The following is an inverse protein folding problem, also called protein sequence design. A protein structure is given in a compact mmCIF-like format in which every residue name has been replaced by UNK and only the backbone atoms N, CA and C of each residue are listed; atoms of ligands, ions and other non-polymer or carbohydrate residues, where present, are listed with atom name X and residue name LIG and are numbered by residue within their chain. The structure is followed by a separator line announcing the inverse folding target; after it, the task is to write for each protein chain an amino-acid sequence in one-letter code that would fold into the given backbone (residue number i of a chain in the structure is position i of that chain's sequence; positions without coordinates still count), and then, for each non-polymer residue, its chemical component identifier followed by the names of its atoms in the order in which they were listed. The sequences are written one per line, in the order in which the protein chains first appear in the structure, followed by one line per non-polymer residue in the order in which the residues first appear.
data_IF_619960907915
#
_entry.id   IF_619960907915
#
_cell.length_a   1.000
_cell.length_b   1.000
_cell.length_c   1.000
_cell.angle_alpha   90.00
_cell.angle_beta   90.00
_cell.angle_gamma   90.00
#
_symmetry.space_group_name_H-M   'P 1'
#
loop_
_entity.id
_entity.type
_entity.pdbx_description
1 polymer ?
#
# COMPACT_ATOMS: atom_id res chain seq x y z
N UNK A 1 62.14 -37.98 63.28
CA UNK A 1 62.95 -36.44 63.24
C UNK A 1 61.77 -36.05 62.49
N UNK A 2 61.49 -34.57 63.09
CA UNK A 2 61.09 -32.85 62.36
C UNK A 2 59.57 -33.47 61.39
N UNK A 3 58.36 -33.05 61.78
CA UNK A 3 57.58 -31.79 62.16
C UNK A 3 57.95 -30.59 61.90
N UNK A 4 56.94 -30.40 61.20
CA UNK A 4 56.14 -28.79 61.24
C UNK A 4 54.91 -28.77 60.40
N UNK A 5 54.02 -27.91 60.92
CA UNK A 5 52.45 -27.92 60.49
C UNK A 5 52.71 -26.43 59.69
N UNK A 6 51.37 -25.72 59.58
CA UNK A 6 51.18 -24.91 58.55
C UNK A 6 50.85 -23.49 59.12
N UNK A 7 50.98 -22.32 57.97
CA UNK A 7 50.32 -21.33 58.67
C UNK A 7 49.52 -20.19 57.56
N UNK A 8 48.78 -19.34 57.63
CA UNK A 8 47.39 -18.81 56.99
C UNK A 8 48.18 -17.44 56.41
N UNK A 9 47.24 -17.19 55.31
CA UNK A 9 46.13 -15.72 55.55
C UNK A 9 47.38 -14.51 54.50
N UNK A 10 46.67 -14.10 53.69
CA UNK A 10 46.15 -13.39 53.26
C UNK A 10 45.39 -12.38 51.93
N UNK A 11 44.44 -11.73 51.31
CA UNK A 11 44.02 -11.32 49.88
C UNK A 11 44.47 -10.06 49.64
N UNK A 12 44.73 -10.11 48.62
CA UNK A 12 44.55 -8.73 47.67
C UNK A 12 44.49 -9.11 46.42
N UNK A 13 42.64 -8.56 45.91
CA UNK A 13 42.61 -8.44 44.40
C UNK A 13 43.12 -7.20 44.14
N UNK A 14 43.63 -6.97 43.13
CA UNK A 14 43.52 -5.74 42.42
C UNK A 14 42.84 -6.02 41.20
N UNK A 15 42.02 -4.94 40.47
CA UNK A 15 41.15 -4.66 39.51
C UNK A 15 41.98 -4.29 38.28
N UNK A 16 40.92 -5.46 37.23
CA UNK A 16 41.94 -4.88 35.99
C UNK A 16 41.06 -3.59 35.41
N UNK A 17 41.61 -3.08 34.65
CA UNK A 17 41.31 -2.15 33.61
C UNK A 17 39.30 -1.68 33.20
N UNK A 18 39.07 -0.35 33.37
CA UNK A 18 37.97 0.39 33.58
C UNK A 18 37.24 0.35 32.09
N UNK A 19 36.12 -0.20 32.34
CA UNK A 19 35.00 0.15 31.31
C UNK A 19 34.31 1.26 31.45
N UNK A 20 34.69 1.88 30.22
CA UNK A 20 34.37 3.22 29.53
C UNK A 20 34.86 3.66 28.39
N UNK A 21 34.23 2.63 27.89
CA UNK A 21 33.90 3.00 26.19
C UNK A 21 33.07 2.74 25.44
N UNK A 22 31.92 1.50 25.55
CA UNK A 22 31.26 0.97 24.74
C UNK A 22 29.97 1.79 25.15
N UNK A 23 29.39 2.74 24.24
CA UNK A 23 28.34 3.60 24.42
C UNK A 23 27.54 2.76 23.42
N UNK A 24 26.81 1.37 23.78
CA UNK A 24 25.93 0.21 23.14
C UNK A 24 25.09 0.74 23.72
N UNK A 25 24.11 1.44 22.49
CA UNK A 25 22.66 1.99 22.75
C UNK A 25 21.76 0.89 22.90
N UNK A 26 21.97 0.16 23.68
CA UNK A 26 21.05 -1.02 24.09
C UNK A 26 20.02 -0.66 24.48
N UNK A 27 19.03 -0.76 23.12
CA UNK A 27 17.74 -0.55 23.16
C UNK A 27 17.19 -1.73 23.36
N UNK A 28 16.59 -2.18 24.86
CA UNK A 28 16.85 -3.31 25.62
C UNK A 28 15.16 -3.09 25.41
N UNK A 29 14.48 -3.73 24.53
CA UNK A 29 13.26 -4.37 24.21
C UNK A 29 13.35 -5.40 25.03
N UNK A 30 12.20 -5.54 25.61
CA UNK A 30 11.69 -6.32 26.50
C UNK A 30 11.45 -7.89 25.63
N UNK A 31 11.69 -9.28 26.24
CA UNK A 31 10.77 -10.41 24.94
C UNK A 31 9.41 -10.26 24.19
N UNK A 32 8.88 -9.73 25.29
CA UNK A 32 7.26 -9.03 25.17
C UNK A 32 7.34 -8.11 23.95
N UNK A 33 8.15 -7.42 24.18
CA UNK A 33 7.97 -6.06 23.20
C UNK A 33 8.65 -5.86 21.56
N UNK A 34 9.76 -7.33 22.45
CA UNK A 34 10.28 -7.91 20.12
C UNK A 34 9.19 -8.96 20.07
N UNK A 35 8.52 -9.67 21.25
CA UNK A 35 7.52 -10.17 20.24
C UNK A 35 6.22 -9.68 19.93
N UNK A 36 6.13 -8.61 20.13
CA UNK A 36 4.44 -7.46 19.85
C UNK A 36 5.12 -6.84 18.40
N UNK A 37 6.42 -6.60 18.41
CA UNK A 37 6.93 -5.60 17.24
C UNK A 37 7.57 -6.97 16.11
N UNK A 38 7.26 -8.21 16.42
CA UNK A 38 7.35 -9.06 15.38
C UNK A 38 6.12 -9.17 14.73
N UNK A 39 5.21 -9.62 15.75
CA UNK A 39 3.94 -9.63 15.59
C UNK A 39 2.78 -8.79 14.83
N UNK A 40 3.31 -7.60 15.05
CA UNK A 40 3.56 -6.42 14.18
C UNK A 40 3.54 -6.40 12.66
N UNK A 41 4.94 -6.66 12.49
CA UNK A 41 5.32 -6.73 10.85
C UNK A 41 5.66 -7.92 10.26
N UNK A 42 4.94 -9.58 10.90
CA UNK A 42 5.11 -10.63 10.20
C UNK A 42 3.81 -10.90 9.50
N UNK A 43 3.73 -11.56 7.91
CA UNK A 43 3.38 -11.83 7.14
C UNK A 43 2.37 -12.94 7.65
N UNK A 44 0.79 -13.28 8.64
CA UNK A 44 0.47 -14.40 8.77
C UNK A 44 0.88 -15.03 9.14
N UNK A 45 0.27 -15.51 10.55
CA UNK A 45 1.20 -16.51 11.16
C UNK A 45 0.88 -17.82 10.86
N UNK A 46 -0.11 -18.06 10.35
CA UNK A 46 -0.59 -19.21 9.46
C UNK A 46 -0.22 -19.49 7.94
N UNK A 47 0.15 -20.71 7.89
CA UNK A 47 0.48 -21.09 6.37
C UNK A 47 -0.67 -20.87 5.45
N UNK A 48 -1.72 -20.99 5.90
CA UNK A 48 -3.34 -21.29 5.11
C UNK A 48 -3.73 -19.87 4.56
N UNK A 49 -3.47 -18.90 5.72
CA UNK A 49 -3.77 -17.17 5.59
C UNK A 49 -2.76 -17.14 4.88
N UNK A 50 -1.75 -16.86 5.02
CA UNK A 50 -0.70 -16.65 3.76
C UNK A 50 -0.83 -17.26 2.48
N UNK A 51 -0.62 -18.20 2.13
CA UNK A 51 -0.80 -19.06 1.10
C UNK A 51 -2.59 -18.51 0.43
N UNK A 52 -3.55 -18.31 1.08
CA UNK A 52 -4.53 -17.59 0.39
C UNK A 52 -4.62 -16.02 0.16
N UNK A 53 -4.02 -15.42 0.99
CA UNK A 53 -3.10 -13.67 0.56
C UNK A 53 -2.58 -13.61 -0.78
N UNK A 54 -1.57 -15.03 -0.99
CA UNK A 54 -0.24 -15.02 -1.91
C UNK A 54 -1.48 -15.34 -3.36
N UNK A 55 -1.71 -16.40 -3.27
CA UNK A 55 -3.27 -16.43 -4.32
C UNK A 55 -3.93 -15.29 -4.88
N UNK A 56 -4.14 -14.58 -4.12
CA UNK A 56 -5.28 -13.60 -4.21
C UNK A 56 -4.63 -12.62 -4.68
N UNK A 57 -3.13 -12.06 -4.35
CA UNK A 57 -1.81 -10.91 -5.33
C UNK A 57 -1.40 -11.80 -6.52
N UNK A 58 -1.50 -13.27 -6.53
CA UNK A 58 -1.09 -13.59 -7.84
C UNK A 58 -2.25 -13.45 -8.94
N UNK A 59 -3.79 -13.35 -8.65
CA UNK A 59 -4.69 -13.36 -9.66
C UNK A 59 -4.81 -11.87 -10.01
N UNK A 60 -4.69 -10.79 -9.23
CA UNK A 60 -5.22 -9.61 -9.45
C UNK A 60 -3.73 -9.31 -10.27
N UNK A 61 -2.48 -9.52 -9.52
CA UNK A 61 -1.64 -9.07 -10.73
C UNK A 61 -1.72 -9.86 -12.20
N UNK A 62 -2.24 -10.38 -12.22
CA UNK A 62 -2.11 -11.32 -13.55
C UNK A 62 -3.61 -10.82 -14.05
N UNK A 63 -4.47 -10.42 -13.80
CA UNK A 63 -5.36 -9.68 -14.24
C UNK A 63 -5.35 -8.13 -14.49
N UNK A 64 -4.03 -7.46 -13.60
CA UNK A 64 -4.17 -6.21 -13.63
C UNK A 64 -3.30 -6.37 -14.88
N UNK A 65 -1.98 -7.30 -15.62
CA UNK A 65 -1.24 -7.31 -16.31
C UNK A 65 -1.59 -7.30 -17.57
N UNK A 66 -3.12 -8.40 -18.05
CA UNK A 66 -3.17 -8.59 -19.05
C UNK A 66 -4.59 -7.01 -19.06
N UNK A 67 -5.22 -6.53 -18.06
CA UNK A 67 -5.99 -5.32 -17.89
C UNK A 67 -5.80 -4.14 -18.65
N UNK A 68 -4.31 -3.64 -17.89
CA UNK A 68 -3.38 -2.66 -18.32
C UNK A 68 -3.00 -3.09 -19.60
N UNK A 69 -2.23 -4.38 -20.21
CA UNK A 69 -2.09 -4.69 -21.74
C UNK A 69 -2.89 -3.58 -22.94
N UNK A 70 -4.48 -4.48 -22.41
CA UNK A 70 -5.56 -4.48 -22.75
C UNK A 70 -5.91 -3.36 -23.35
N UNK A 71 -5.96 -2.34 -22.14
CA UNK A 71 -6.22 -1.14 -21.90
C UNK A 71 -5.59 0.01 -22.64
N UNK A 72 -4.04 -0.18 -22.78
CA UNK A 72 -3.12 0.49 -23.16
C UNK A 72 -2.99 0.28 -24.67
N UNK A 73 -3.49 -0.98 -24.90
CA UNK A 73 -3.42 -1.27 -26.40
C UNK A 73 -4.23 -0.26 -27.14
N UNK A 74 -5.98 -0.49 -26.44
CA UNK A 74 -7.14 0.18 -27.18
C UNK A 74 -6.79 1.99 -27.01
N UNK A 75 -5.72 2.05 -26.05
CA UNK A 75 -5.42 3.71 -25.77
C UNK A 75 -4.70 4.18 -27.31
N UNK A 76 -3.48 3.68 -27.48
CA UNK A 76 -2.54 3.38 -28.47
C UNK A 76 -3.15 3.47 -30.14
N UNK A 77 -4.54 2.96 -29.81
CA UNK A 77 -5.66 2.68 -31.58
C UNK A 77 -6.05 4.20 -31.78
N UNK A 78 -6.51 4.81 -30.10
CA UNK A 78 -7.13 6.20 -30.54
C UNK A 78 -6.53 7.40 -31.44
N UNK A 79 -5.58 7.16 -31.44
CA UNK A 79 -4.00 8.40 -31.76
C UNK A 79 -4.18 9.41 -31.38
N UNK A 80 -5.14 9.52 -29.75
CA UNK A 80 -4.72 10.34 -28.61
C UNK A 80 -3.54 10.46 -27.72
N UNK A 81 -3.02 11.58 -27.89
CA UNK A 81 -1.36 11.03 -26.81
C UNK A 81 -1.87 11.61 -25.63
N UNK A 82 -3.27 12.48 -25.50
CA UNK A 82 -3.89 12.95 -24.16
C UNK A 82 -4.29 11.66 -23.34
N UNK A 83 -5.31 11.03 -24.16
CA UNK A 83 -5.91 9.89 -23.70
C UNK A 83 -4.64 8.23 -23.16
N UNK A 84 -3.85 8.42 -24.32
CA UNK A 84 -2.71 7.32 -23.91
C UNK A 84 -1.65 7.57 -22.55
N UNK A 85 -1.83 8.68 -22.69
CA UNK A 85 -0.60 9.36 -21.10
C UNK A 85 -1.51 9.01 -20.05
N UNK A 86 -2.89 9.23 -20.15
CA UNK A 86 -3.47 9.55 -18.90
C UNK A 86 -3.75 7.76 -18.41
N UNK A 87 -4.48 6.76 -19.51
CA UNK A 87 -4.48 5.11 -19.65
C UNK A 87 -2.93 4.77 -19.05
N UNK A 88 -1.92 5.46 -19.77
CA UNK A 88 -0.20 4.33 -19.14
C UNK A 88 -0.23 5.16 -16.97
N UNK A 89 -0.85 6.42 -17.11
CA UNK A 89 -0.30 6.07 -15.26
C UNK A 89 -1.15 6.03 -14.86
N UNK A 90 -3.06 5.83 -15.27
CA UNK A 90 -3.55 4.81 -14.07
C UNK A 90 -3.02 3.56 -14.27
N UNK A 91 -2.67 2.88 -15.67
CA UNK A 91 -2.32 1.21 -15.77
C UNK A 91 -0.68 1.06 -14.63
N UNK A 92 0.30 2.17 -14.94
CA UNK A 92 1.47 2.10 -14.10
C UNK A 92 0.92 2.36 -12.56
N UNK A 93 0.04 3.44 -12.23
CA UNK A 93 -0.12 3.12 -10.65
C UNK A 93 -0.99 1.89 -9.98
N UNK A 94 -1.82 1.07 -10.96
CA UNK A 94 -2.41 -0.04 -10.72
C UNK A 94 -1.38 -1.27 -10.48
N UNK A 95 -0.10 -1.35 -11.16
CA UNK A 95 0.91 -2.13 -11.06
C UNK A 95 1.65 -1.74 -10.06
N UNK A 96 1.89 -0.78 -9.85
CA UNK A 96 2.62 -0.45 -8.55
C UNK A 96 2.12 -0.78 -7.36
N UNK A 97 0.76 -0.79 -7.25
CA UNK A 97 -0.04 -1.08 -6.07
C UNK A 97 -0.16 -2.45 -5.96
N UNK A 98 -0.54 -3.32 -6.55
CA UNK A 98 -0.61 -4.69 -6.90
C UNK A 98 0.60 -5.36 -6.10
N UNK A 99 1.83 -4.97 -7.61
CA UNK A 99 3.10 -5.24 -7.17
C UNK A 99 3.65 -5.20 -6.20
N UNK A 100 3.86 -3.91 -5.38
CA UNK A 100 4.31 -3.63 -4.15
C UNK A 100 3.57 -4.57 -3.10
N UNK A 101 2.54 -4.70 -3.16
CA UNK A 101 1.41 -5.58 -2.22
C UNK A 101 1.79 -6.66 -1.86
N UNK A 102 1.91 -7.38 -3.40
CA UNK A 102 2.45 -8.66 -3.30
C UNK A 102 3.77 -8.77 -3.30
N UNK A 103 4.85 -8.18 -3.31
CA UNK A 103 5.97 -8.46 -2.69
C UNK A 103 6.20 -7.83 -1.23
N UNK A 104 5.52 -6.93 -0.23
CA UNK A 104 5.69 -6.99 0.71
C UNK A 104 4.93 -8.45 1.51
N UNK A 105 3.64 -8.82 1.05
CA UNK A 105 2.55 -9.65 1.35
C UNK A 105 3.61 -11.49 1.68
N UNK A 106 4.07 -11.27 0.39
CA UNK A 106 4.97 -12.94 0.25
C UNK A 106 6.33 -12.96 0.57
N UNK A 107 6.49 -11.48 1.35
CA UNK A 107 8.55 -11.48 1.44
C UNK A 107 8.61 -11.99 2.48
N UNK A 108 9.20 -13.14 2.66
CA UNK A 108 9.61 -14.30 4.29
C UNK A 108 11.05 -12.78 4.89
N UNK A 109 11.85 -12.14 3.91
CA UNK A 109 13.45 -11.67 4.69
C UNK A 109 12.69 -10.16 5.33
N UNK A 110 13.27 -10.48 6.65
CA UNK A 110 13.33 -9.54 8.03
C UNK A 110 13.44 -8.32 7.17
N UNK A 111 14.54 -8.01 6.88
CA UNK A 111 15.07 -7.09 6.55
C UNK A 111 14.87 -6.07 5.31
N UNK A 112 14.01 -6.47 4.86
CA UNK A 112 13.36 -5.92 3.73
C UNK A 112 12.12 -5.54 4.14
N UNK A 113 11.19 -6.55 4.76
CA UNK A 113 9.94 -6.07 5.50
C UNK A 113 9.62 -4.35 5.61
N UNK A 114 10.02 -3.54 6.02
CA UNK A 114 10.10 -2.24 6.58
C UNK A 114 10.50 -1.55 5.55
N UNK A 115 10.85 -1.65 3.94
CA UNK A 115 11.18 -0.92 3.06
C UNK A 115 9.56 -1.23 2.52
N UNK A 116 9.52 -2.38 1.92
CA UNK A 116 8.63 -3.28 1.35
C UNK A 116 7.17 -2.36 1.74
N UNK A 117 6.67 -2.60 3.18
CA UNK A 117 6.09 -1.99 4.02
C UNK A 117 5.58 -0.71 3.46
N UNK A 118 6.55 0.27 3.46
CA UNK A 118 6.32 1.61 2.87
C UNK A 118 6.24 1.66 1.12
N UNK A 119 6.98 0.57 0.53
CA UNK A 119 6.31 1.06 -0.77
C UNK A 119 5.04 0.77 -0.83
N UNK A 120 4.78 -0.87 -0.30
CA UNK A 120 2.64 -1.03 -0.82
C UNK A 120 2.21 -0.17 0.00
N UNK A 121 2.37 0.47 1.23
CA UNK A 121 1.29 1.89 1.47
C UNK A 121 1.68 3.44 0.79
N UNK A 122 2.99 3.09 -0.09
CA UNK A 122 2.62 4.29 -1.02
C UNK A 122 2.19 4.09 -2.03
N UNK A 123 2.23 2.47 -2.13
CA UNK A 123 1.30 2.51 -3.78
C UNK A 123 -0.18 2.77 -3.66
N UNK A 124 -0.86 2.46 -2.30
CA UNK A 124 -2.65 3.22 -2.39
C UNK A 124 -2.64 4.72 -3.07
N UNK A 125 -1.56 5.27 -2.33
CA UNK A 125 -1.75 6.93 -2.70
C UNK A 125 -1.13 7.43 -4.28
N UNK A 126 -0.14 6.37 -5.05
CA UNK A 126 -0.11 6.40 -5.98
C UNK A 126 -1.16 5.91 -7.12
N UNK A 127 -1.52 4.76 -6.60
CA UNK A 127 -2.97 4.04 -7.47
C UNK A 127 -4.00 5.41 -7.51
N UNK A 128 -4.34 5.77 -6.09
CA UNK A 128 -5.32 7.07 -5.62
C UNK A 128 -5.06 8.07 -7.02
N UNK A 129 -4.15 8.74 -6.67
CA UNK A 129 -3.78 10.06 -8.15
C UNK A 129 -3.95 8.97 -9.63
N UNK A 130 -3.56 7.84 -9.85
CA UNK A 130 -3.79 7.27 -10.97
C UNK A 130 -5.12 6.78 -11.53
N UNK A 131 -5.62 6.42 -10.76
CA UNK A 131 -7.57 6.27 -10.90
C UNK A 131 -7.99 7.59 -10.93
N UNK A 132 -8.08 9.27 -10.94
CA UNK A 132 -8.50 9.96 -11.21
C UNK A 132 -7.85 10.54 -12.39
N UNK A 133 -6.58 10.09 -12.66
CA UNK A 133 -6.37 10.85 -14.05
C UNK A 133 -6.63 10.67 -15.12
N UNK A 134 -7.35 9.10 -15.43
CA UNK A 134 -7.85 9.16 -16.81
C UNK A 134 -9.16 10.08 -16.24
N UNK A 135 -10.00 10.00 -15.61
CA UNK A 135 -11.53 11.04 -15.41
C UNK A 135 -11.19 12.29 -16.19
N UNK A 136 -10.26 13.21 -15.37
CA UNK A 136 -9.81 14.30 -15.13
C UNK A 136 -8.99 15.33 -16.47
N UNK A 137 -8.70 13.73 -17.44
CA UNK A 137 -7.94 14.12 -18.57
C UNK A 137 -8.68 14.08 -19.86
N UNK A 138 -9.14 13.01 -20.00
CA UNK A 138 -10.22 12.38 -20.99
C UNK A 138 -11.39 12.32 -21.18
N UNK A 139 -11.90 12.37 -19.48
CA UNK A 139 -13.14 12.48 -19.75
C UNK A 139 -14.03 14.09 -19.16
N UNK A 140 -13.44 14.82 -18.44
CA UNK A 140 -13.56 15.81 -17.77
C UNK A 140 -12.78 17.19 -18.56
N UNK A 141 -13.42 17.88 -19.15
CA UNK A 141 -12.37 19.28 -19.56
C UNK A 141 -12.63 20.47 -18.53
N UNK A 142 -11.38 21.56 -18.81
CA UNK A 142 -11.66 22.86 -18.31
C UNK A 142 -10.68 22.68 -16.85
N UNK A 143 -11.04 24.12 -16.17
CA UNK A 143 -9.98 24.41 -15.16
C UNK A 143 -10.05 23.83 -13.60
N UNK A 144 -11.67 23.91 -13.83
CA UNK A 144 -11.87 22.56 -12.06
C UNK A 144 -11.17 20.96 -11.93
N UNK A 145 -11.26 20.63 -13.58
CA UNK A 145 -10.65 19.08 -13.76
C UNK A 145 -9.05 19.17 -13.41
N UNK A 146 -8.24 20.22 -13.88
CA UNK A 146 -6.69 20.23 -13.54
C UNK A 146 -6.44 20.44 -12.22
N UNK A 147 -7.77 21.61 -11.71
CA UNK A 147 -7.54 22.18 -10.15
C UNK A 147 -7.64 20.16 -9.02
N UNK A 148 -8.34 19.80 -9.36
CA UNK A 148 -9.10 18.55 -8.47
C UNK A 148 -7.81 17.80 -8.89
N UNK A 149 -7.26 17.36 -10.24
CA UNK A 149 -6.09 16.87 -10.67
C UNK A 149 -4.87 16.95 -9.93
N UNK A 150 -4.57 18.39 -9.66
CA UNK A 150 -3.44 18.70 -9.09
C UNK A 150 -3.36 18.35 -7.98
N UNK A 151 -4.23 18.86 -7.09
CA UNK A 151 -4.46 18.59 -5.42
C UNK A 151 -4.65 17.08 -5.24
N UNK A 152 -4.97 16.41 -6.17
CA UNK A 152 -5.27 14.60 -5.27
C UNK A 152 -3.79 14.39 -5.99
N UNK A 153 -3.22 14.70 -7.17
CA UNK A 153 -1.49 14.27 -7.05
C UNK A 153 -0.57 15.19 -6.01
N UNK A 154 -0.96 16.44 -5.38
CA UNK A 154 -0.10 16.92 -4.54
C UNK A 154 -0.44 16.15 -3.37
N UNK A 155 -1.31 15.83 -2.77
CA UNK A 155 -1.58 15.33 -1.72
C UNK A 155 -1.04 13.69 -1.54
N UNK A 156 -1.16 12.69 -3.08
CA UNK A 156 -0.16 11.92 -2.85
C UNK A 156 1.09 11.75 -2.70
N UNK A 157 1.64 12.77 -3.24
CA UNK A 157 3.27 12.68 -3.48
C UNK A 157 3.74 13.00 -2.09
N UNK A 158 2.50 13.82 -1.26
CA UNK A 158 3.21 14.87 -0.32
C UNK A 158 2.55 13.40 1.13
N UNK A 159 1.62 12.46 0.99
CA UNK A 159 1.72 11.33 1.86
C UNK A 159 2.33 9.95 1.43
N UNK A 160 3.45 9.99 0.17
CA UNK A 160 4.26 9.17 -0.35
C UNK A 160 5.42 9.97 0.65
N UNK A 161 5.53 10.89 0.03
CA UNK A 161 6.96 11.66 1.20
C UNK A 161 6.65 11.53 2.36
N UNK A 162 5.78 11.89 2.86
CA UNK A 162 5.76 11.32 4.57
C UNK A 162 5.85 9.70 4.82
N UNK A 163 5.65 8.84 3.97
CA UNK A 163 5.63 7.33 4.07
C UNK A 163 7.23 7.30 4.47
N UNK A 164 7.63 7.70 3.41
CA UNK A 164 9.43 7.45 3.12
C UNK A 164 9.90 7.89 3.77
N UNK A 165 9.91 8.97 4.66
CA UNK A 165 11.03 10.06 4.96
C UNK A 165 10.78 9.80 6.28
N UNK A 166 9.04 9.59 7.02
CA UNK A 166 9.25 9.81 8.22
C UNK A 166 9.03 8.50 9.21
N UNK A 167 9.87 8.42 10.49
CA UNK A 167 10.19 7.04 10.67
C UNK A 167 8.78 6.13 11.23
N UNK A 168 8.23 7.04 11.90
CA UNK A 168 6.50 6.72 12.94
C UNK A 168 5.59 7.32 12.50
N UNK A 169 4.62 7.02 11.68
CA UNK A 169 3.91 6.99 11.33
C UNK A 169 2.71 6.69 11.93
N UNK A 170 1.70 6.93 12.18
CA UNK A 170 -0.01 6.50 12.52
C UNK A 170 -0.61 6.04 11.44
N UNK A 171 -0.67 4.62 11.80
CA UNK A 171 -1.70 3.88 10.80
C UNK A 171 -2.94 4.44 10.11
N UNK A 172 -3.36 4.98 11.35
CA UNK A 172 -5.13 5.76 11.48
C UNK A 172 -4.77 6.57 10.62
N UNK A 173 -4.00 7.98 10.64
CA UNK A 173 -3.58 8.91 10.12
C UNK A 173 -3.37 8.42 8.63
N UNK A 174 -2.97 7.39 8.14
CA UNK A 174 -2.65 7.21 6.58
C UNK A 174 -3.79 6.94 6.28
N UNK A 175 -4.59 5.58 7.11
CA UNK A 175 -6.42 5.05 6.29
C UNK A 175 -7.11 6.71 6.40
N UNK A 176 -7.26 7.48 7.23
CA UNK A 176 -8.00 8.61 7.03
C UNK A 176 -7.42 9.26 5.81
N UNK A 177 -6.16 9.52 5.79
CA UNK A 177 -5.76 10.28 4.61
C UNK A 177 -6.33 9.64 2.86
N UNK A 178 -5.74 8.05 2.89
CA UNK A 178 -6.00 7.73 1.24
C UNK A 178 -7.38 7.44 1.32
N UNK A 179 -8.26 7.29 2.57
CA UNK A 179 -9.81 7.32 2.59
C UNK A 179 -10.66 8.80 2.02
N UNK A 180 -10.02 9.94 2.62
CA UNK A 180 -10.14 11.25 2.28
C UNK A 180 -9.56 11.58 0.60
N UNK A 181 -8.93 11.09 0.65
CA UNK A 181 -8.47 11.33 -0.91
C UNK A 181 -8.95 10.35 -1.54
N UNK A 182 -9.33 9.26 -1.66
CA UNK A 182 -10.37 8.01 -2.35
C UNK A 182 -11.22 8.96 -3.05
N UNK A 183 -11.96 9.76 -2.04
CA UNK A 183 -13.73 10.10 -1.53
C UNK A 183 -13.27 11.42 -1.96
N UNK A 184 -12.76 11.79 -2.42
CA UNK A 184 -12.72 13.50 -3.12
C UNK A 184 -13.51 13.78 -4.43
N UNK A 185 -13.63 12.37 -5.36
CA UNK A 185 -14.43 12.76 -6.06
C UNK A 185 -15.59 13.30 -6.17
N UNK A 186 -16.02 12.81 -4.73
CA UNK A 186 -17.76 13.44 -4.68
C UNK A 186 -17.41 14.90 -4.78
N UNK A 187 -16.28 16.14 -5.32
CA UNK A 187 -16.37 17.30 -5.38
C UNK A 187 -17.07 17.60 -6.61
N UNK A 188 -16.62 16.89 -7.62
CA UNK A 188 -16.87 16.37 -8.91
C UNK A 188 -18.10 15.50 -9.25
N UNK A 189 -18.80 15.11 -8.22
CA UNK A 189 -19.75 14.55 -8.68
C UNK A 189 -21.03 14.51 -9.92
N UNK A 190 -21.33 15.60 -9.54
CA UNK A 190 -22.36 16.51 -10.35
C UNK A 190 -22.00 16.72 -12.10
N UNK A 191 -20.40 16.78 -12.64
CA UNK A 191 -20.00 16.50 -13.56
C UNK A 191 -19.72 15.02 -13.97
N UNK A 192 -19.59 13.97 -13.17
CA UNK A 192 -19.95 12.67 -13.44
C UNK A 192 -20.68 12.25 -13.79
N UNK A 193 -21.64 12.67 -13.04
CA UNK A 193 -23.44 11.97 -13.28
C UNK A 193 -23.61 12.55 -14.87
N UNK A 194 -23.30 13.70 -15.30
CA UNK A 194 -23.39 14.43 -16.48
C UNK A 194 -22.65 13.95 -17.51
N UNK A 195 -21.88 13.75 -17.13
CA UNK A 195 -20.74 12.57 -18.76
C UNK A 195 -20.56 11.39 -18.64
N UNK A 196 -20.86 10.22 -17.62
CA UNK A 196 -20.71 8.77 -17.94
C UNK A 196 -21.62 8.72 -18.33
N UNK A 197 -21.61 6.88 -18.63
CA UNK A 197 -22.73 6.05 -18.20
C UNK A 197 -23.34 5.72 -17.15
N UNK A 198 -24.59 5.39 -16.31
CA UNK A 198 -24.99 5.00 -15.49
C UNK A 198 -24.38 3.75 -15.19
N UNK A 199 -23.84 2.87 -16.06
CA UNK A 199 -23.16 1.43 -15.51
C UNK A 199 -21.77 2.18 -14.98
N UNK A 200 -21.15 2.71 -16.02
CA UNK A 200 -19.92 3.13 -15.23
C UNK A 200 -19.86 4.09 -13.94
N UNK A 201 -20.82 4.87 -13.41
CA UNK A 201 -20.69 5.81 -12.29
C UNK A 201 -21.47 4.46 -11.46
N UNK A 202 -21.50 3.48 -11.26
CA UNK A 202 -22.36 2.10 -10.65
C UNK A 202 -20.87 1.67 -10.82
N UNK A 203 -20.43 1.40 -11.42
CA UNK A 203 -18.46 0.96 -10.80
C UNK A 203 -17.96 1.46 -9.94
N UNK A 204 -17.93 2.42 -10.40
CA UNK A 204 -16.98 3.84 -9.44
C UNK A 204 -17.60 4.11 -8.27
N UNK A 205 -19.24 3.76 -8.30
CA UNK A 205 -19.56 4.11 -6.72
C UNK A 205 -19.03 2.57 -6.29
N UNK A 206 -19.65 1.71 -6.70
CA UNK A 206 -19.17 0.01 -6.27
C UNK A 206 -17.82 0.30 -5.79
N UNK A 207 -16.92 0.52 -6.49
CA UNK A 207 -15.70 0.33 -5.99
C UNK A 207 -15.01 1.38 -5.10
N UNK A 208 -15.64 2.53 -4.78
CA UNK A 208 -15.14 2.89 -3.84
C UNK A 208 -15.85 2.68 -2.25
N UNK A 209 -16.69 1.69 -2.68
CA UNK A 209 -17.64 1.20 -1.85
C UNK A 209 -17.16 -0.25 -0.98
N UNK A 210 -16.02 -0.65 -2.10
CA UNK A 210 -15.51 -1.70 -1.73
C UNK A 210 -14.26 -1.38 -1.36
N UNK A 211 -13.39 -0.78 -1.67
CA UNK A 211 -12.32 0.03 -0.91
C UNK A 211 -12.57 -0.13 0.79
N UNK A 212 -13.51 0.92 0.59
CA UNK A 212 -13.90 1.58 2.21
C UNK A 212 -14.16 0.34 3.39
N UNK A 213 -15.15 -0.80 2.57
CA UNK A 213 -15.61 -2.19 3.31
C UNK A 213 -14.83 -3.03 3.53
N UNK A 214 -13.75 -2.83 2.78
CA UNK A 214 -12.63 -3.49 2.66
C UNK A 214 -11.58 -3.23 3.75
N UNK A 215 -11.86 -1.87 4.54
CA UNK A 215 -10.49 -1.38 5.28
C UNK A 215 -10.99 -2.26 6.58
N UNK A 216 -12.41 -2.43 6.61
CA UNK A 216 -12.91 -3.03 8.08
C UNK A 216 -12.33 -4.22 8.54
N UNK A 217 -12.25 -5.03 7.17
CA UNK A 217 -11.38 -6.29 7.58
C UNK A 217 -10.02 -6.09 7.72
N UNK A 218 -9.34 -5.20 6.95
CA UNK A 218 -7.77 -4.81 7.36
C UNK A 218 -7.76 -4.32 8.63
N UNK A 219 -8.52 -3.67 9.32
CA UNK A 219 -8.14 -3.45 10.64
C UNK A 219 -8.56 -4.50 11.98
N UNK A 220 -9.59 -5.32 11.25
CA UNK A 220 -9.84 -6.25 12.35
C UNK A 220 -8.88 -7.45 12.38
N UNK A 221 -7.61 -7.43 12.98
CA UNK A 221 -6.58 -8.51 13.75
C UNK A 221 -7.18 -9.91 14.03
N UNK A 222 -8.19 -9.75 14.23
CA UNK A 222 -8.92 -10.83 14.85
C UNK A 222 -10.01 -12.19 14.14
N UNK A 223 -9.71 -11.48 12.91
CA UNK A 223 -10.69 -12.67 11.76
C UNK A 223 -9.50 -13.21 11.39
N UNK A 224 -9.93 -14.82 11.23
CA UNK A 224 -9.21 -15.41 10.23
C UNK A 224 -9.17 -15.14 8.75
N UNK A 225 -8.12 -15.33 8.18
CA UNK A 225 -8.18 -14.93 6.92
C UNK A 225 -8.24 -12.88 6.52
N UNK A 226 -8.27 -12.72 7.33
CA UNK A 226 -8.50 -10.49 7.25
C UNK A 226 -7.89 -10.18 6.21
N UNK A 227 -6.48 -10.76 6.17
CA UNK A 227 -5.46 -10.20 4.70
C UNK A 227 -6.41 -10.32 3.48
N UNK A 228 -6.48 -11.76 3.04
CA UNK A 228 -6.84 -12.23 1.90
C UNK A 228 -8.28 -11.43 1.87
N UNK A 229 -9.06 -11.50 2.67
CA UNK A 229 -10.25 -10.87 2.52
C UNK A 229 -9.85 -9.49 2.26
N UNK A 230 -9.22 -8.63 2.78
CA UNK A 230 -8.86 -7.46 2.68
C UNK A 230 -8.73 -7.52 0.81
N UNK A 231 -7.27 -7.89 0.28
CA UNK A 231 -6.87 -8.26 -0.92
C UNK A 231 -8.05 -8.31 -1.74
N UNK A 232 -8.87 -9.35 -1.17
CA UNK A 232 -9.63 -9.58 -2.04
C UNK A 232 -11.15 -8.26 -2.79
N UNK A 233 -11.02 -7.62 -1.34
CA UNK A 233 -11.58 -6.47 -1.62
C UNK A 233 -11.33 -5.22 -2.70
N UNK A 234 -10.12 -5.01 -2.31
CA UNK A 234 -8.39 -4.78 -3.34
C UNK A 234 -8.46 -4.59 -4.86
N UNK A 235 -8.20 -6.04 -4.74
CA UNK A 235 -8.54 -6.38 -6.28
C UNK A 235 -10.02 -5.81 -6.94
N UNK A 236 -11.56 -6.86 -6.41
CA UNK A 236 -12.39 -6.53 -6.92
C UNK A 236 -12.54 -5.30 -7.27
N UNK A 237 -12.32 -4.34 -5.82
CA UNK A 237 -12.56 -2.58 -6.56
C UNK A 237 -11.56 -1.84 -7.48
N UNK A 238 -10.64 -2.64 -7.39
CA UNK A 238 -9.42 -1.93 -8.34
C UNK A 238 -10.40 -2.80 -10.31
N UNK A 239 -11.18 -4.11 -10.08
CA UNK A 239 -11.85 -4.15 -11.12
C UNK A 239 -13.08 -3.36 -11.38
N UNK A 240 -13.61 -3.04 -10.53
CA UNK A 240 -14.66 -2.05 -11.14
C UNK A 240 -14.31 -0.65 -11.26
N UNK A 241 -13.08 -0.22 -11.12
CA UNK A 241 -12.47 1.09 -11.39
C UNK A 241 -12.14 0.93 -13.00
N UNK A 242 -11.19 -0.34 -13.21
CA UNK A 242 -11.02 -0.79 -14.60
C UNK A 242 -12.03 -0.73 -15.78
N UNK A 243 -12.97 -1.75 -14.84
CA UNK A 243 -14.00 -1.52 -16.28
C UNK A 243 -14.88 -0.41 -16.28
N UNK A 244 -15.15 0.61 -14.96
CA UNK A 244 -15.39 2.07 -15.23
C UNK A 244 -14.71 2.79 -16.73
N UNK A 245 -13.15 2.30 -16.07
CA UNK A 245 -12.35 3.33 -16.95
C UNK A 245 -12.55 3.01 -18.82
N UNK A 246 -12.41 1.47 -18.63
CA UNK A 246 -12.57 1.04 -20.04
C UNK A 246 -13.75 1.43 -20.90
N UNK A 247 -14.97 1.13 -20.23
CA UNK A 247 -16.44 1.02 -20.53
C UNK A 247 -16.32 2.26 -21.14
N UNK A 248 -16.30 3.66 -20.26
CA UNK A 248 -16.49 4.84 -20.33
C UNK A 248 -15.54 6.08 -21.07
N UNK A 249 -14.48 5.32 -21.10
CA UNK A 249 -13.31 6.65 -21.58
C UNK A 249 -12.54 5.67 -22.60
N UNK A 250 -11.82 4.71 -22.29
CA UNK A 250 -11.13 3.84 -23.65
C UNK A 250 -12.18 3.23 -24.75
N UNK A 251 -13.01 3.07 -24.47
CA UNK A 251 -13.76 2.14 -25.70
C UNK A 251 -14.65 3.15 -26.28
N UNK A 252 -14.93 4.31 -25.62
CA UNK A 252 -15.99 5.78 -26.53
C UNK A 252 -14.77 5.99 -27.65
N UNK A 253 -13.15 6.15 -27.19
CA UNK A 253 -12.16 6.77 -27.77
C UNK A 253 -12.51 5.96 -29.30
N UNK A 254 -12.33 4.81 -29.35
CA UNK A 254 -12.17 3.71 -30.58
C UNK A 254 -13.48 3.95 -31.52
N UNK A 255 -14.28 4.29 -31.04
CA UNK A 255 -15.79 3.98 -31.71
C UNK A 255 -15.98 5.35 -32.34
#
# INVERSE_FOLDING_TARGET
MLASEPETRSAHSTQGPSQEGQIEMSTHLTPSQTEAVAAYWYPQTHRAEWLADVIVHAIGIVLAIAGCIFLVSTAASSGSVKLTAALVIYSAGLLAMLGASALYNSNTNQKLSRILERVDLSGIFLMIAGSYTPFMLAKLDGPLAWTVLGLVWLVALAGIAMNLLVRRNSPRVFIALYLGLGWAVLTIIDRLIHTMSPVGLALLAAGGLLYTVGVIFHVNKKLPFNSAIWHSFVVAAASCHFAAIYLDIAAVAVV
#
